data_IF_892391412812
#
_entry.id   IF_892391412812
#
_cell.length_a   1.000
_cell.length_b   1.000
_cell.length_c   1.000
_cell.angle_alpha   90.00
_cell.angle_beta   90.00
_cell.angle_gamma   90.00
#
_symmetry.space_group_name_H-M   'P 1'
#
loop_
_entity.id
_entity.type
_entity.pdbx_description
1 polymer ?
#
# COMPACT_ATOMS: atom_id res chain seq x y z
N UNK A 1 -15.44 6.12 -0.28
CA UNK A 1 -15.63 4.95 -0.24
C UNK A 1 -14.36 4.18 -1.80
N UNK A 2 -14.41 4.58 -2.96
CA UNK A 2 -14.10 4.68 -4.24
C UNK A 2 -12.39 4.86 -4.26
N UNK A 3 -12.39 6.22 -3.84
CA UNK A 3 -11.12 6.52 -3.58
C UNK A 3 -10.03 5.85 -2.56
N UNK A 4 -10.54 5.48 -1.88
CA UNK A 4 -9.61 4.24 -0.98
C UNK A 4 -9.45 3.18 -1.66
N UNK A 5 -10.61 2.75 -2.12
CA UNK A 5 -10.38 1.46 -3.21
C UNK A 5 -9.58 1.70 -4.34
N UNK A 6 -9.11 2.72 -4.94
CA UNK A 6 -8.60 3.12 -5.52
C UNK A 6 -6.95 3.25 -5.65
N UNK A 7 -6.72 3.84 -4.40
CA UNK A 7 -5.03 3.86 -3.94
C UNK A 7 -4.88 2.40 -3.66
N UNK A 8 -5.71 1.99 -2.75
CA UNK A 8 -5.07 0.47 -2.62
C UNK A 8 -5.23 -0.60 -3.75
N UNK A 9 -5.67 -0.32 -5.04
CA UNK A 9 -5.60 -1.26 -5.98
C UNK A 9 -4.37 -0.41 -6.40
N UNK A 10 -4.25 0.72 -7.39
CA UNK A 10 -3.03 1.00 -7.84
C UNK A 10 -1.87 1.08 -7.01
N UNK A 11 -1.65 0.99 -6.04
CA UNK A 11 -0.68 0.77 -4.53
C UNK A 11 -0.03 -0.74 -4.76
N UNK A 12 -1.00 -1.65 -5.24
CA UNK A 12 -1.13 -3.11 -5.54
C UNK A 12 -0.06 -3.49 -6.43
N UNK A 13 -1.10 -2.83 -7.74
CA UNK A 13 -0.26 -3.11 -9.01
C UNK A 13 0.66 -2.55 -9.37
N UNK A 14 1.23 -1.29 -8.54
CA UNK A 14 2.60 -0.32 -8.80
C UNK A 14 3.60 -1.59 -8.39
N UNK A 15 3.38 -2.01 -6.98
CA UNK A 15 3.82 -2.51 -5.99
C UNK A 15 4.04 -4.08 -6.98
N UNK A 16 3.33 -4.74 -7.44
CA UNK A 16 3.62 -5.97 -8.31
C UNK A 16 4.47 -5.70 -9.58
N UNK A 17 4.46 -4.47 -10.19
CA UNK A 17 4.95 -4.30 -11.69
C UNK A 17 6.47 -3.95 -11.21
N UNK A 18 6.84 -2.98 -9.85
CA UNK A 18 8.20 -2.87 -9.31
C UNK A 18 8.97 -4.24 -9.16
N UNK A 19 8.25 -5.30 -8.30
CA UNK A 19 9.03 -6.20 -8.20
C UNK A 19 9.00 -7.67 -9.11
N UNK A 20 8.04 -7.30 -9.85
CA UNK A 20 8.76 -8.21 -10.96
C UNK A 20 9.30 -7.86 -12.12
N UNK A 21 9.84 -6.57 -12.45
CA UNK A 21 11.00 -5.92 -13.51
C UNK A 21 12.15 -6.03 -12.17
N UNK A 22 11.90 -5.80 -10.96
CA UNK A 22 12.68 -5.91 -9.99
C UNK A 22 13.29 -7.78 -10.01
N UNK A 23 12.91 -8.38 -10.52
CA UNK A 23 13.10 -9.69 -10.67
C UNK A 23 14.11 -9.73 -11.85
N UNK A 24 13.67 -9.49 -13.41
CA UNK A 24 14.11 -9.47 -14.15
C UNK A 24 16.02 -8.27 -14.03
N UNK A 25 15.29 -7.42 -13.63
CA UNK A 25 16.67 -6.53 -13.27
C UNK A 25 17.83 -6.85 -12.38
N UNK A 26 18.73 -6.86 -12.85
CA UNK A 26 20.24 -7.85 -12.24
C UNK A 26 20.77 -6.17 -12.05
N UNK A 27 20.18 -5.56 -10.76
CA UNK A 27 20.83 -4.40 -10.47
C UNK A 27 22.25 -4.73 -9.26
N UNK A 28 23.45 -3.49 -9.48
CA UNK A 28 24.54 -4.25 -8.74
C UNK A 28 24.26 -4.09 -7.42
N UNK A 29 25.10 -4.70 -6.97
CA UNK A 29 24.83 -5.10 -5.44
C UNK A 29 24.76 -3.58 -4.45
N UNK A 30 26.11 -3.06 -4.59
CA UNK A 30 25.99 -1.23 -3.72
C UNK A 30 25.28 -0.47 -4.89
N UNK A 31 24.61 -0.03 -5.88
CA UNK A 31 23.44 -0.09 -5.84
C UNK A 31 21.89 -0.17 -4.83
N UNK A 32 21.79 -1.69 -4.63
CA UNK A 32 20.66 -2.35 -4.26
C UNK A 32 20.89 -1.79 -2.65
N UNK A 33 22.02 -1.78 -1.82
CA UNK A 33 22.18 -1.65 -0.32
C UNK A 33 22.41 0.19 -0.35
N UNK A 34 21.75 1.09 -1.57
CA UNK A 34 21.27 2.35 -1.66
C UNK A 34 20.04 2.32 -1.40
N UNK A 35 18.90 1.97 -2.43
CA UNK A 35 17.99 1.91 -1.71
C UNK A 35 17.32 1.05 -1.29
N UNK A 36 18.01 -0.20 -1.01
CA UNK A 36 16.90 -1.29 0.18
C UNK A 36 18.33 -1.11 1.17
N UNK A 37 17.57 -1.38 2.90
CA UNK A 37 18.39 -1.63 4.02
C UNK A 37 19.79 -1.82 3.87
N UNK A 38 20.72 -1.55 4.61
CA UNK A 38 22.11 -2.04 4.00
C UNK A 38 22.16 -3.36 4.41
N UNK A 39 21.34 -4.56 4.47
CA UNK A 39 21.88 -5.84 5.36
C UNK A 39 21.39 -6.73 3.81
N UNK A 40 22.33 -7.42 3.22
CA UNK A 40 22.27 -8.26 2.06
C UNK A 40 21.62 -9.47 2.55
N UNK A 41 21.39 -9.79 3.43
CA UNK A 41 20.52 -11.47 4.26
C UNK A 41 18.68 -10.85 4.19
N UNK A 42 19.06 -9.47 4.26
CA UNK A 42 17.24 -9.04 4.15
C UNK A 42 16.73 -8.80 2.48
N UNK A 43 17.72 -8.30 1.85
CA UNK A 43 17.21 -8.24 0.29
C UNK A 43 16.86 -9.79 -0.39
N UNK A 44 17.94 -10.80 -0.03
CA UNK A 44 17.51 -12.40 -0.43
C UNK A 44 15.86 -12.80 0.60
N UNK A 45 15.62 -12.90 1.44
CA UNK A 45 14.62 -12.84 2.46
C UNK A 45 13.39 -11.75 2.17
N UNK A 46 13.28 -11.06 1.29
CA UNK A 46 12.11 -10.11 0.44
C UNK A 46 12.31 -10.60 -0.27
N UNK A 47 12.91 -11.28 -1.64
CA UNK A 47 12.89 -11.86 -3.14
C UNK A 47 11.82 -13.06 -2.72
N UNK A 48 11.95 -13.78 -1.70
CA UNK A 48 11.44 -14.91 -1.20
C UNK A 48 9.94 -14.56 -0.36
N UNK A 49 10.06 -13.57 -0.09
CA UNK A 49 8.88 -12.88 1.02
C UNK A 49 8.55 -11.80 0.47
N UNK A 50 7.78 -11.44 -0.72
CA UNK A 50 7.47 -9.66 -1.27
C UNK A 50 6.54 -9.34 -0.43
N UNK A 51 6.21 -9.80 0.78
CA UNK A 51 5.02 -9.23 2.18
C UNK A 51 5.81 -8.08 2.49
N UNK A 52 7.63 -8.59 2.55
CA UNK A 52 8.28 -7.67 3.97
C UNK A 52 8.56 -6.62 3.19
N UNK A 53 8.04 -6.21 1.84
CA UNK A 53 8.63 -5.01 1.45
C UNK A 53 8.44 -3.95 1.91
N UNK A 54 8.88 -2.65 2.37
CA UNK A 54 8.02 -1.27 2.99
C UNK A 54 7.66 -0.75 1.40
N UNK A 55 6.43 0.36 1.79
CA UNK A 55 6.51 1.29 0.63
C UNK A 55 7.72 1.63 0.44
N UNK A 56 8.39 2.74 1.20
CA UNK A 56 9.37 3.58 0.44
C UNK A 56 10.36 2.59 0.23
N UNK A 57 11.00 1.77 -0.24
CA UNK A 57 11.60 0.56 -0.69
C UNK A 57 11.45 0.02 -2.13
N UNK A 58 9.99 -0.02 -1.96
CA UNK A 58 9.08 -0.13 -3.07
C UNK A 58 8.98 1.15 -4.16
N UNK A 59 8.86 2.80 -3.55
CA UNK A 59 8.93 3.43 -4.35
C UNK A 59 10.04 3.91 -4.58
N UNK A 60 11.08 3.47 -4.68
CA UNK A 60 12.59 3.85 -4.45
C UNK A 60 13.45 2.97 -5.58
N UNK A 61 13.26 1.39 -5.46
CA UNK A 61 13.16 0.71 -6.33
C UNK A 61 12.31 1.14 -7.77
N UNK A 62 10.94 1.78 -7.76
CA UNK A 62 9.80 1.95 -8.98
C UNK A 62 11.03 3.29 -9.54
N UNK A 63 11.42 3.76 -9.06
CA UNK A 63 11.87 5.08 -8.89
C UNK A 63 13.11 4.79 -10.02
N UNK A 64 13.97 3.66 -9.14
CA UNK A 64 14.92 3.67 -10.07
C UNK A 64 14.78 2.33 -11.34
N UNK A 65 13.91 2.41 -11.47
CA UNK A 65 13.74 1.24 -12.41
C UNK A 65 12.89 1.54 -13.48
N UNK A 66 12.77 3.15 -13.70
CA UNK A 66 12.07 3.72 -14.41
C UNK A 66 10.08 3.77 -14.21
N UNK A 67 9.23 3.20 -13.58
CA UNK A 67 8.19 2.55 -13.33
C UNK A 67 7.09 3.48 -12.84
N UNK A 68 8.29 4.30 -12.82
CA UNK A 68 7.48 6.03 -11.63
C UNK A 68 5.90 6.38 -12.22
N UNK A 69 5.21 6.44 -11.11
CA UNK A 69 3.76 6.70 -11.22
C UNK A 69 2.87 7.57 -10.29
N UNK A 70 3.58 8.06 -9.32
CA UNK A 70 3.23 8.57 -8.41
C UNK A 70 2.42 8.39 -6.96
N UNK A 71 1.86 6.74 -7.08
CA UNK A 71 1.20 5.92 -6.10
C UNK A 71 1.76 5.82 -4.70
N UNK A 72 3.29 6.31 -4.12
CA UNK A 72 3.56 6.30 -2.76
C UNK A 72 2.60 7.15 -2.29
N UNK A 73 2.61 8.45 -2.97
CA UNK A 73 2.23 9.38 -2.76
C UNK A 73 0.74 9.82 -2.32
N UNK A 74 0.23 8.57 -3.13
CA UNK A 74 -1.29 8.56 -2.76
C UNK A 74 -1.39 7.38 -1.41
N UNK A 75 -0.73 7.00 -1.00
CA UNK A 75 -0.61 6.19 -0.39
C UNK A 75 -0.51 6.45 1.14
N UNK A 76 -0.06 8.20 1.14
CA UNK A 76 0.40 8.69 2.13
C UNK A 76 -1.04 9.13 3.18
N UNK A 77 -1.93 9.80 1.82
CA UNK A 77 -3.42 10.45 1.61
C UNK A 77 -4.49 9.06 2.41
N UNK A 78 -3.39 7.70 2.61
CA UNK A 78 -5.10 6.69 2.92
C UNK A 78 -5.66 6.91 5.00
N UNK A 79 -4.68 7.38 5.27
CA UNK A 79 -5.08 7.45 6.77
C UNK A 79 -5.76 8.38 6.88
N UNK A 80 -5.91 9.29 5.91
CA UNK A 80 -7.00 10.92 5.82
C UNK A 80 -8.27 10.27 5.16
N UNK A 81 -8.04 9.67 3.94
CA UNK A 81 -9.32 9.00 3.45
C UNK A 81 -10.03 7.92 4.45
N UNK A 82 -9.75 7.52 5.23
CA UNK A 82 -10.45 6.32 5.89
C UNK A 82 -10.81 7.31 7.51
N UNK A 83 -10.18 8.49 7.96
CA UNK A 83 -10.90 9.34 8.78
C UNK A 83 -11.90 10.17 8.72
N UNK A 84 -12.16 9.91 6.83
CA UNK A 84 -13.21 11.09 6.02
C UNK A 84 -14.61 9.94 6.18
N UNK A 85 -14.14 8.60 6.87
CA UNK A 85 -15.52 7.60 6.60
C UNK A 85 -16.60 7.98 7.54
N UNK A 86 -17.93 7.55 7.98
CA UNK A 86 -18.89 7.68 8.91
C UNK A 86 -18.38 6.64 9.80
N UNK A 87 -18.57 7.33 11.02
CA UNK A 87 -17.98 6.97 12.37
C UNK A 87 -17.73 5.50 12.61
N UNK A 88 -19.20 4.82 12.03
CA UNK A 88 -19.88 3.52 12.35
C UNK A 88 -18.72 2.47 11.06
N UNK A 89 -18.78 2.95 10.09
CA UNK A 89 -18.20 2.41 8.98
C UNK A 89 -16.48 2.41 9.37
N UNK A 90 -15.91 3.65 9.68
CA UNK A 90 -14.83 3.46 10.55
C UNK A 90 -14.06 2.52 11.21
N UNK A 91 -15.17 2.05 12.29
CA UNK A 91 -14.97 0.86 13.69
C UNK A 91 -15.31 -0.22 12.85
N UNK A 92 -16.37 -0.26 11.87
CA UNK A 92 -16.22 -1.72 11.33
C UNK A 92 -14.86 -1.78 10.45
N UNK A 93 -14.06 -1.33 9.46
CA UNK A 93 -13.09 -1.14 8.74
C UNK A 93 -12.05 -1.17 9.64
N UNK A 94 -11.85 -0.58 10.76
CA UNK A 94 -10.79 -0.55 11.56
C UNK A 94 -10.89 -2.25 12.70
N UNK A 95 -11.93 -2.55 13.16
CA UNK A 95 -12.03 -3.64 13.36
C UNK A 95 -11.55 -4.88 12.93
N UNK A 96 -11.74 -4.95 11.04
CA UNK A 96 -11.94 -5.71 10.06
C UNK A 96 -10.56 -5.87 9.82
N UNK A 97 -9.61 -4.51 9.55
CA UNK A 97 -8.14 -4.65 9.23
C UNK A 97 -7.04 -5.05 10.57
N UNK A 98 -8.12 -5.00 11.78
CA UNK A 98 -7.25 -4.93 13.17
C UNK A 98 -6.32 -3.93 13.67
N UNK A 99 -6.79 -2.73 12.95
CA UNK A 99 -6.22 -1.27 12.96
C UNK A 99 -6.80 -0.79 14.20
N UNK A 100 -5.65 -0.51 15.21
CA UNK A 100 -6.17 0.10 16.65
C UNK A 100 -6.08 1.45 16.10
N UNK A 101 -6.53 2.24 17.02
CA UNK A 101 -6.19 4.08 17.25
C UNK A 101 -4.82 4.54 17.39
N UNK A 102 -3.81 3.89 18.11
CA UNK A 102 -2.52 3.63 18.38
C UNK A 102 -1.78 3.26 16.62
N UNK A 103 -2.43 2.63 16.05
CA UNK A 103 -1.92 2.40 14.78
C UNK A 103 -2.02 3.04 13.88
N UNK A 104 -3.18 3.62 13.55
CA UNK A 104 -3.87 4.32 12.85
C UNK A 104 -2.75 5.69 12.80
N UNK A 105 -2.29 6.20 14.08
CA UNK A 105 -1.32 7.36 14.20
C UNK A 105 0.18 6.70 13.61
N UNK A 106 0.31 5.85 14.23
CA UNK A 106 1.90 5.50 13.38
C UNK A 106 1.80 5.56 11.78
N UNK A 107 0.71 5.08 11.35
CA UNK A 107 0.65 5.04 10.00
C UNK A 107 0.66 5.83 9.39
N UNK A 108 -0.16 7.46 10.29
CA UNK A 108 -0.22 8.57 9.68
C UNK A 108 0.82 9.34 9.34
N UNK A 109 1.75 9.03 10.35
CA UNK A 109 2.85 9.83 10.81
C UNK A 109 4.37 8.85 10.04
N UNK A 110 4.24 7.82 9.62
CA UNK A 110 4.93 7.49 8.47
C UNK A 110 4.54 5.93 7.81
N UNK A 111 4.24 6.26 6.27
CA UNK A 111 3.55 4.97 5.45
C UNK A 111 4.53 4.29 5.31
N UNK A 112 5.89 4.27 5.85
CA UNK A 112 6.59 2.35 5.60
C UNK A 112 5.61 1.55 7.33
N UNK A 113 4.73 1.98 7.93
CA UNK A 113 4.15 1.25 9.26
C UNK A 113 3.32 0.55 8.50
N UNK A 114 2.79 0.58 7.22
CA UNK A 114 1.80 -0.01 6.89
C UNK A 114 2.06 -1.39 6.34
N UNK A 115 1.41 -2.23 6.75
CA UNK A 115 1.81 -3.47 6.68
C UNK A 115 1.21 -4.25 5.65
N UNK A 116 1.68 -4.71 4.52
CA UNK A 116 0.94 -5.30 3.39
C UNK A 116 -0.40 -6.11 3.62
N UNK A 117 -0.17 -6.90 4.93
CA UNK A 117 -1.80 -7.75 5.39
C UNK A 117 -2.68 -6.66 5.38
N UNK A 118 -2.36 -5.48 6.59
CA UNK A 118 -3.61 -4.20 6.48
C UNK A 118 -3.81 -3.69 5.65
N UNK A 119 -3.19 -3.26 4.45
CA UNK A 119 -3.78 -3.22 3.14
C UNK A 119 -5.04 -3.67 2.18
N UNK A 120 -3.71 -5.25 2.26
CA UNK A 120 -4.77 -6.32 1.76
C UNK A 120 -6.57 -6.54 2.68
N UNK A 121 -6.57 -6.67 3.60
CA UNK A 121 -7.17 -6.27 4.42
C UNK A 121 -8.65 -5.51 4.04
N UNK A 122 -7.76 -4.01 4.18
CA UNK A 122 -8.63 -3.08 3.87
C UNK A 122 -9.14 -2.95 2.54
N UNK A 123 -8.63 -3.05 1.06
CA UNK A 123 -8.59 -3.60 0.13
C UNK A 123 -9.78 -4.73 -0.08
N UNK A 124 -9.92 -5.81 0.72
CA UNK A 124 -10.74 -6.90 0.54
C UNK A 124 -11.95 -6.09 1.36
N UNK A 125 -12.00 -5.12 2.11
CA UNK A 125 -12.85 -4.57 2.99
C UNK A 125 -13.97 -4.11 1.46
N UNK A 126 -13.49 -2.95 0.81
CA UNK A 126 -13.86 -2.33 0.24
C UNK A 126 -14.10 -2.63 -1.06
N UNK A 127 -13.49 -4.07 -1.42
CA UNK A 127 -13.87 -4.73 -2.68
C UNK A 127 -15.12 -5.33 -2.20
N UNK A 128 -15.78 -5.85 -1.12
CA UNK A 128 -16.69 -6.54 -0.89
C UNK A 128 -18.16 -5.85 -0.48
N UNK A 129 -18.12 -4.52 -0.42
CA UNK A 129 -19.46 -3.65 -0.53
C UNK A 129 -19.64 -3.97 -1.73
N UNK A 130 -20.98 -3.60 -2.84
CA UNK A 130 -21.36 -3.66 -3.75
C UNK A 130 -21.77 -2.51 -3.89
N UNK A 131 -21.60 -1.69 -4.90
CA UNK A 131 -22.02 -0.40 -5.49
C UNK A 131 -23.23 0.08 -4.16
N UNK A 132 -23.27 0.55 -3.57
CA UNK A 132 -25.07 1.42 -3.35
C UNK A 132 -24.93 1.97 -4.51
N UNK A 133 -25.67 1.54 -5.58
CA UNK A 133 -26.48 2.29 -6.84
C UNK A 133 -26.82 3.26 -6.51
N UNK A 134 -26.07 4.30 -7.31
CA UNK A 134 -26.11 6.03 -7.04
C UNK A 134 -27.55 5.94 -7.54
N UNK A 135 -28.96 6.32 -6.69
CA UNK A 135 -30.11 6.04 -6.90
C UNK A 135 -30.05 7.09 -8.05
N UNK A 136 -30.11 6.34 -9.13
CA UNK A 136 -30.73 7.67 -10.19
C UNK A 136 -31.96 8.28 -9.78
N UNK A 137 -32.18 8.97 -9.30
CA UNK A 137 -33.26 9.84 -9.38
C UNK A 137 -33.56 10.34 -10.75
N UNK A 138 -34.55 9.59 -11.20
CA UNK A 138 -35.06 9.95 -12.72
C UNK A 138 -36.45 10.88 -12.27
N UNK A 139 -36.19 12.14 -12.28
CA UNK A 139 -37.10 13.15 -12.73
C UNK A 139 -37.60 12.56 -14.40
#
# INVERSE_FOLDING_TARGET
>A
MEQIKQVLYSYFQFRAAVLRVFEDHHLPKDELKLLIVQDSNAIYRRRNNPSLWQPAEIHRLGKRLGIWDGQYNRLQSLCHLLECLPQDEQLQVYKWACLTVDKMIARSQNVNNWQSRELYKLLSWFSRKPMASQTRIRR
#
